data_IF_654319811518
#
_entry.id   IF_654319811518
#
_cell.length_a   1.000
_cell.length_b   1.000
_cell.length_c   1.000
_cell.angle_alpha   90.00
_cell.angle_beta   90.00
_cell.angle_gamma   90.00
#
_symmetry.space_group_name_H-M   'P 1'
#
loop_
_entity.id
_entity.type
_entity.pdbx_description
1 polymer ?
#
# COMPACT_ATOMS: atom_id res chain seq x y z
N UNK A 1 -0.49 13.89 -1.30
CA UNK A 1 -1.73 13.33 -2.72
C UNK A 1 -0.56 12.72 -3.58
N UNK A 2 -0.88 11.35 -4.00
CA UNK A 2 -0.28 10.73 -5.15
C UNK A 2 0.12 12.05 -6.37
N UNK A 3 1.33 12.77 -6.63
CA UNK A 3 1.75 14.10 -7.12
C UNK A 3 1.73 13.97 -8.70
N UNK A 4 2.44 12.62 -9.12
CA UNK A 4 2.56 12.58 -10.69
C UNK A 4 0.94 11.64 -10.76
N UNK A 5 1.35 12.01 -12.02
CA UNK A 5 0.22 10.96 -13.22
C UNK A 5 0.20 9.23 -12.68
N UNK A 6 1.35 8.87 -12.89
CA UNK A 6 2.06 7.38 -12.95
C UNK A 6 1.62 7.13 -11.29
N UNK A 7 2.23 8.11 -10.63
CA UNK A 7 2.14 7.32 -9.19
C UNK A 7 0.71 6.98 -8.71
N UNK A 8 -0.57 8.52 -9.34
CA UNK A 8 -1.93 8.08 -9.09
C UNK A 8 -2.22 7.09 -9.59
N UNK A 9 -1.84 6.52 -10.96
CA UNK A 9 -2.45 5.51 -12.10
C UNK A 9 -1.64 4.20 -10.91
N UNK A 10 -0.80 3.68 -10.32
CA UNK A 10 -0.40 3.23 -9.66
C UNK A 10 -0.96 2.90 -8.79
N UNK A 11 -1.30 4.13 -7.92
CA UNK A 11 -2.04 4.06 -6.40
C UNK A 11 -3.70 3.42 -6.59
N UNK A 12 -4.36 3.69 -7.84
CA UNK A 12 -5.57 3.81 -8.35
C UNK A 12 -5.75 1.90 -9.09
N UNK A 13 -4.96 1.60 -9.18
CA UNK A 13 -4.61 0.14 -9.49
C UNK A 13 -4.88 -0.66 -8.57
N UNK A 14 -3.77 -0.47 -7.08
CA UNK A 14 -3.73 -1.17 -5.84
C UNK A 14 -5.21 -0.70 -5.83
N UNK A 15 -6.30 0.26 -5.46
CA UNK A 15 -7.34 0.25 -5.18
C UNK A 15 -8.04 -0.41 -5.75
N UNK A 16 -8.28 -0.55 -7.00
CA UNK A 16 -9.00 -1.24 -7.98
C UNK A 16 -9.07 -2.88 -7.55
N UNK A 17 -7.62 -3.16 -7.34
CA UNK A 17 -7.19 -4.42 -7.06
C UNK A 17 -7.84 -4.74 -5.75
N UNK A 18 -7.72 -4.10 -4.68
CA UNK A 18 -8.29 -4.43 -3.43
C UNK A 18 -9.36 -4.04 -3.26
N UNK A 19 -10.51 -3.79 -4.10
CA UNK A 19 -12.20 -3.49 -4.14
C UNK A 19 -12.36 -4.91 -5.27
N UNK A 20 -11.49 -5.56 -5.91
CA UNK A 20 -12.82 -7.05 -6.84
C UNK A 20 -12.14 -7.88 -5.53
N UNK A 21 -10.79 -7.83 -4.41
CA UNK A 21 -10.96 -8.70 -3.78
C UNK A 21 -12.31 -8.65 -2.76
N UNK A 22 -12.59 -7.76 -2.63
CA UNK A 22 -13.87 -7.58 -1.15
C UNK A 22 -15.06 -8.10 -1.96
N UNK A 23 -15.08 -7.63 -3.38
CA UNK A 23 -16.28 -8.26 -3.90
C UNK A 23 -16.22 -9.32 -4.11
N UNK A 24 -14.88 -10.30 -4.15
CA UNK A 24 -14.72 -11.97 -4.52
C UNK A 24 -15.48 -12.17 -2.73
N UNK A 25 -14.92 -11.62 -2.26
CA UNK A 25 -14.94 -12.20 -0.71
C UNK A 25 -16.46 -12.05 -0.02
N UNK A 26 -17.01 -10.99 -0.04
CA UNK A 26 -18.63 -10.60 -0.73
C UNK A 26 -19.52 -11.71 -1.66
N UNK A 27 -18.97 -12.17 -2.47
CA UNK A 27 -19.42 -12.95 -3.18
C UNK A 27 -19.32 -14.55 -2.33
N UNK A 28 -18.17 -14.87 -1.94
CA UNK A 28 -18.22 -15.98 -1.17
C UNK A 28 -19.06 -16.46 0.45
N UNK A 29 -18.99 -14.66 0.68
CA UNK A 29 -19.67 -14.98 2.24
C UNK A 29 -21.26 -15.27 1.54
N UNK A 30 -22.03 -14.63 0.70
CA UNK A 30 -23.86 -14.48 0.16
C UNK A 30 -23.46 -16.69 -0.22
N UNK A 31 -22.22 -16.86 -1.10
CA UNK A 31 -22.69 -18.07 -1.24
C UNK A 31 -22.31 -19.45 0.27
N UNK A 32 -22.24 -18.94 0.86
CA UNK A 32 -21.64 -19.50 2.21
C UNK A 32 -20.71 -21.14 2.13
N UNK A 33 -19.43 -19.95 1.55
CA UNK A 33 -18.30 -20.82 1.19
C UNK A 33 -17.82 -21.38 2.76
N UNK A 34 -17.01 -22.33 2.89
CA UNK A 34 -16.34 -22.60 3.96
C UNK A 34 -15.16 -21.74 4.52
N UNK A 35 -15.01 -21.54 5.99
CA UNK A 35 -14.51 -20.37 6.48
C UNK A 35 -13.35 -20.59 6.52
N UNK A 36 -12.48 -21.69 5.94
CA UNK A 36 -11.18 -21.49 5.85
C UNK A 36 -10.58 -20.84 4.22
N UNK A 37 -11.80 -20.86 2.92
CA UNK A 37 -11.19 -20.16 2.15
C UNK A 37 -11.84 -18.50 2.41
N UNK A 38 -12.50 -18.43 3.54
CA UNK A 38 -13.05 -16.82 3.91
C UNK A 38 -11.67 -16.54 4.17
N UNK A 39 -11.38 -17.02 5.04
CA UNK A 39 -10.24 -16.47 6.45
C UNK A 39 -8.90 -16.19 5.15
N UNK A 40 -8.54 -17.18 4.03
CA UNK A 40 -7.66 -16.80 2.78
C UNK A 40 -8.00 -15.68 2.23
N UNK A 41 -9.24 -15.14 2.05
CA UNK A 41 -9.16 -14.16 1.24
C UNK A 41 -9.09 -12.55 2.41
N UNK A 42 -9.70 -12.87 3.41
CA UNK A 42 -9.33 -11.50 4.51
C UNK A 42 -7.79 -11.64 4.63
N UNK A 43 -7.38 -12.71 4.64
CA UNK A 43 -5.83 -12.11 4.89
C UNK A 43 -5.30 -11.50 3.43
N UNK A 44 -5.49 -11.91 2.29
CA UNK A 44 -5.11 -11.67 1.23
C UNK A 44 -4.91 -9.96 0.78
N UNK A 45 -6.88 -9.90 1.10
CA UNK A 45 -6.78 -8.21 1.71
C UNK A 45 -6.22 -7.46 2.54
N UNK A 46 -6.17 -8.22 3.32
CA UNK A 46 -4.87 -7.50 4.20
C UNK A 46 -3.98 -7.50 3.76
N UNK A 47 -3.32 -8.15 2.91
CA UNK A 47 -1.77 -7.61 2.30
C UNK A 47 -1.61 -6.68 1.65
N UNK A 48 -2.65 -6.84 0.81
CA UNK A 48 -3.20 -6.31 -0.55
C UNK A 48 -3.07 -4.56 0.16
N UNK A 49 -3.80 -3.97 1.39
CA UNK A 49 -3.96 -2.81 2.01
C UNK A 49 -2.90 -2.97 2.78
N UNK A 50 -1.76 -3.43 3.18
CA UNK A 50 -0.43 -3.03 3.62
C UNK A 50 0.13 -2.63 2.41
N UNK A 51 0.10 -3.07 1.49
CA UNK A 51 0.99 -2.93 0.18
C UNK A 51 0.64 -1.47 -0.58
N UNK A 52 -0.67 -1.49 -0.47
CA UNK A 52 -1.48 0.18 -0.39
C UNK A 52 -0.84 1.37 0.20
N UNK A 53 -0.51 1.13 1.47
CA UNK A 53 -0.48 2.01 2.63
C UNK A 53 1.07 2.42 2.53
N UNK A 54 1.76 1.25 2.50
CA UNK A 54 3.11 1.35 2.20
C UNK A 54 3.50 2.14 0.95
N UNK A 55 3.00 1.67 0.06
CA UNK A 55 3.35 2.92 -1.54
C UNK A 55 2.62 4.42 -1.45
N UNK A 56 1.56 4.36 -0.54
CA UNK A 56 1.07 5.84 -0.37
C UNK A 56 1.91 6.63 0.74
N UNK A 57 2.01 6.09 1.78
CA UNK A 57 3.42 6.50 2.72
C UNK A 57 4.60 6.71 1.95
N UNK A 58 4.96 6.03 1.34
CA UNK A 58 6.77 6.29 0.67
C UNK A 58 6.65 7.03 -0.29
N UNK A 59 5.28 7.71 -1.13
CA UNK A 59 5.28 9.14 -1.56
C UNK A 59 4.92 10.43 -1.12
N UNK A 60 4.07 9.74 0.00
CA UNK A 60 4.26 11.49 1.18
C UNK A 60 5.48 11.18 1.92
N UNK A 61 6.51 11.00 2.40
CA UNK A 61 7.44 10.70 2.71
C UNK A 61 8.66 11.32 1.76
N UNK A 62 8.69 10.98 0.58
CA UNK A 62 9.67 11.52 -0.52
C UNK A 62 9.15 12.75 -0.80
N UNK A 63 7.78 13.19 -0.40
CA UNK A 63 7.57 14.66 -1.03
C UNK A 63 8.09 15.41 0.51
N UNK A 64 7.69 15.16 1.61
CA UNK A 64 7.81 15.70 2.69
C UNK A 64 9.34 15.99 2.87
N UNK A 65 10.01 15.26 2.11
CA UNK A 65 11.83 15.44 2.73
C UNK A 65 12.29 15.56 1.32
N UNK A 66 11.26 15.76 0.26
CA UNK A 66 12.46 16.68 -1.14
C UNK A 66 12.68 18.00 -1.01
N UNK A 67 12.57 18.69 -0.60
CA UNK A 67 13.10 20.11 -0.03
C UNK A 67 14.06 19.86 0.74
N UNK A 68 14.34 18.69 1.53
CA UNK A 68 15.79 18.91 2.11
C UNK A 68 16.71 18.36 1.50
N UNK A 69 16.99 18.01 0.35
CA UNK A 69 17.59 17.33 -0.65
C UNK A 69 18.30 18.46 -0.90
N UNK A 70 17.70 19.71 -1.04
CA UNK A 70 18.61 20.87 -1.69
C UNK A 70 19.73 20.71 -1.05
N UNK A 71 20.28 20.77 0.12
CA UNK A 71 20.95 20.94 1.20
C UNK A 71 22.01 20.31 1.60
N UNK A 72 22.39 19.26 1.17
CA UNK A 72 23.72 17.70 1.28
C UNK A 72 22.93 16.75 1.07
N UNK A 73 24.29 15.94 0.36
CA UNK A 73 24.29 14.66 -0.15
C UNK A 73 23.94 13.40 0.80
N UNK A 74 23.29 13.76 2.11
CA UNK A 74 23.03 12.95 3.25
C UNK A 74 21.27 12.13 2.86
N UNK A 75 20.34 13.04 2.28
CA UNK A 75 19.14 12.51 2.78
C UNK A 75 18.34 11.53 1.89
N UNK A 76 18.63 10.96 0.72
CA UNK A 76 17.99 9.75 0.16
C UNK A 76 18.05 8.73 0.90
N UNK A 77 19.19 8.39 1.81
CA UNK A 77 19.90 7.66 2.26
C UNK A 77 18.76 6.84 3.19
N UNK A 78 18.41 8.48 4.06
CA UNK A 78 17.73 8.37 5.32
C UNK A 78 16.41 8.01 4.75
N UNK A 79 15.34 8.50 3.89
CA UNK A 79 14.31 8.46 3.36
C UNK A 79 14.20 7.00 3.11
N UNK A 80 14.86 6.23 2.03
CA UNK A 80 14.88 4.66 2.38
C UNK A 80 14.80 3.55 3.47
N UNK A 81 15.37 4.53 4.64
CA UNK A 81 15.50 3.57 5.50
C UNK A 81 14.23 3.77 6.47
N UNK A 82 13.79 4.80 6.69
CA UNK A 82 12.64 5.19 7.17
C UNK A 82 10.97 4.43 6.38
N UNK A 83 11.41 4.36 5.25
CA UNK A 83 10.43 3.57 4.00
C UNK A 83 10.43 2.18 4.34
N UNK A 84 11.28 1.89 4.54
CA UNK A 84 11.96 0.30 4.96
C UNK A 84 11.37 0.29 6.30
N UNK A 85 11.73 1.21 7.17
CA UNK A 85 11.44 0.73 8.69
C UNK A 85 9.79 0.35 9.06
N UNK A 86 9.05 1.78 8.30
CA UNK A 86 7.47 1.47 8.38
C UNK A 86 6.76 0.59 7.64
N UNK A 87 7.31 0.25 6.34
CA UNK A 87 7.13 -1.38 5.72
C UNK A 87 7.25 -2.45 6.63
N UNK A 88 8.22 -2.55 7.49
CA UNK A 88 8.52 -3.78 8.79
C UNK A 88 7.53 -3.78 9.22
N UNK A 89 6.82 -2.27 9.90
CA UNK A 89 5.90 -2.36 11.10
C UNK A 89 4.91 -2.96 10.11
N UNK A 90 4.44 -2.98 8.86
CA UNK A 90 3.13 -2.92 8.39
C UNK A 90 3.01 -4.01 7.96
N UNK A 91 3.43 -5.16 8.71
CA UNK A 91 3.45 -6.77 8.45
C UNK A 91 1.86 -7.72 8.57
#
# INVERSE_FOLDING_TARGET
MPHSAEEKKRVLARVRRVRGQLDALELALEKGEACGPILQQIAAVRGAINGLMAGVLESHLREEFAHLAHGSDAPEKSIDEVVSLVRSYLR
#
